data_IF_300313608329
#
_entry.id   IF_300313608329
#
_cell.length_a   1.000
_cell.length_b   1.000
_cell.length_c   1.000
_cell.angle_alpha   90.00
_cell.angle_beta   90.00
_cell.angle_gamma   90.00
#
_symmetry.space_group_name_H-M   'P 1'
#
loop_
_entity.id
_entity.type
_entity.pdbx_description
1 polymer ?
#
# COMPACT_ATOMS: atom_id res chain seq x y z
N UNK A 1 -31.87 82.16 -1.57
CA UNK A 1 -32.63 80.60 -1.56
C UNK A 1 -32.04 79.73 -2.21
N UNK A 2 -30.90 79.50 -1.27
CA UNK A 2 -29.87 78.56 -1.60
C UNK A 2 -29.92 77.34 -1.37
N UNK A 3 -30.15 76.48 -2.34
CA UNK A 3 -30.16 74.70 -2.22
C UNK A 3 -28.99 74.31 -2.62
N UNK A 4 -27.98 74.05 -1.39
CA UNK A 4 -27.02 73.30 -1.48
C UNK A 4 -26.99 71.70 -1.54
N UNK A 5 -26.86 71.44 -2.67
CA UNK A 5 -26.47 69.67 -2.77
C UNK A 5 -25.30 69.49 -2.38
N UNK A 6 -25.54 68.57 -1.29
CA UNK A 6 -24.63 67.62 -0.60
C UNK A 6 -24.04 66.36 -1.59
N UNK A 7 -23.01 66.12 -2.15
CA UNK A 7 -22.77 64.74 -3.11
C UNK A 7 -22.17 63.74 -1.82
N UNK A 8 -22.85 62.80 -1.27
CA UNK A 8 -22.29 61.69 -1.07
C UNK A 8 -20.76 60.77 -1.67
N UNK A 9 -20.08 60.73 -1.82
CA UNK A 9 -19.31 59.82 -2.18
C UNK A 9 -18.85 58.88 -1.81
N UNK A 10 -19.34 57.46 -1.68
CA UNK A 10 -19.68 56.32 -1.56
C UNK A 10 -18.22 55.65 -1.68
N UNK A 11 -16.83 55.44 -1.59
CA UNK A 11 -15.83 54.75 -1.72
C UNK A 11 -16.07 53.40 -1.50
N UNK A 12 -16.30 52.80 -2.23
CA UNK A 12 -16.37 50.89 -2.25
C UNK A 12 -15.19 50.94 -2.05
N UNK A 13 -15.05 50.04 -0.80
CA UNK A 13 -13.42 49.19 -0.62
C UNK A 13 -13.33 47.84 -0.97
N UNK A 14 -13.41 47.56 -1.89
CA UNK A 14 -12.99 46.28 -2.53
C UNK A 14 -12.12 45.82 -2.08
N UNK A 15 -12.08 44.22 -0.70
CA UNK A 15 -11.06 43.79 -0.20
C UNK A 15 -11.37 42.46 -1.12
N UNK A 16 -10.04 42.19 -1.41
CA UNK A 16 -9.98 41.38 -2.43
C UNK A 16 -9.16 40.23 -1.61
N UNK A 17 -9.69 39.09 -0.97
CA UNK A 17 -9.37 38.14 -0.66
C UNK A 17 -8.50 37.20 -1.02
N UNK A 18 -6.95 37.00 -1.26
CA UNK A 18 -6.35 36.56 -2.12
C UNK A 18 -6.15 35.02 -0.92
N UNK A 19 -6.56 34.29 -1.82
CA UNK A 19 -6.90 33.07 -1.33
C UNK A 19 -5.37 32.35 -1.55
N UNK A 20 -4.20 32.34 -0.85
CA UNK A 20 -3.31 31.30 -0.79
C UNK A 20 -3.77 30.45 -1.17
N UNK A 21 -4.05 29.42 -1.78
CA UNK A 21 -3.90 27.93 -1.89
C UNK A 21 -2.57 27.13 -1.45
N UNK A 22 -2.19 27.14 -0.46
CA UNK A 22 -1.01 26.62 0.11
C UNK A 22 -1.49 24.91 -0.72
N UNK A 23 -0.63 24.85 -1.74
CA UNK A 23 -0.59 23.52 -2.70
C UNK A 23 0.35 22.62 -1.71
N UNK A 24 -0.08 21.99 -1.14
CA UNK A 24 0.72 20.43 -0.52
C UNK A 24 1.57 20.09 -1.10
N UNK A 25 2.59 20.17 -1.69
CA UNK A 25 3.64 19.43 -2.17
C UNK A 25 3.50 18.13 -1.74
N UNK A 26 3.20 17.39 -2.52
CA UNK A 26 2.95 15.32 -2.82
C UNK A 26 4.17 15.28 -1.56
N UNK A 27 4.35 14.46 -1.12
CA UNK A 27 5.59 14.02 -0.65
C UNK A 27 5.94 12.98 -2.12
N UNK A 28 7.84 12.84 -2.21
CA UNK A 28 7.95 12.04 -3.54
C UNK A 28 7.52 10.33 -3.45
N UNK A 29 7.24 10.34 -4.36
CA UNK A 29 6.58 8.39 -4.29
C UNK A 29 7.77 7.84 -4.73
N UNK A 30 8.42 7.01 -3.82
CA UNK A 30 9.90 6.11 -4.00
C UNK A 30 9.67 5.29 -5.10
N UNK A 31 8.40 5.28 -5.38
CA UNK A 31 7.97 3.78 -6.17
C UNK A 31 7.45 4.30 -7.65
N UNK A 32 7.88 3.68 -8.81
CA UNK A 32 7.12 3.68 -9.81
C UNK A 32 5.66 2.83 -10.23
N UNK A 33 4.72 3.00 -10.64
CA UNK A 33 3.68 2.64 -11.64
C UNK A 33 4.40 1.61 -12.67
N UNK A 34 4.13 -0.09 -12.81
CA UNK A 34 4.67 -1.01 -13.44
C UNK A 34 3.22 -1.00 -14.04
N UNK A 35 1.98 -0.89 -13.61
CA UNK A 35 0.74 -1.35 -14.30
C UNK A 35 -0.55 -0.69 -13.37
N UNK A 36 -1.03 0.27 -13.78
CA UNK A 36 -3.02 0.23 -13.04
C UNK A 36 -3.60 -0.91 -12.61
N UNK A 37 -4.28 -0.97 -11.72
CA UNK A 37 -4.89 -2.33 -11.12
C UNK A 37 -6.31 -1.48 -11.31
N UNK A 38 -7.32 -2.63 -11.89
CA UNK A 38 -8.53 -2.51 -12.29
C UNK A 38 -9.34 -3.30 -11.20
N UNK A 39 -9.04 -3.52 -9.89
CA UNK A 39 -9.84 -4.32 -9.08
C UNK A 39 -9.53 -2.87 -7.74
N UNK A 40 -10.31 -2.18 -7.61
CA UNK A 40 -10.94 -0.84 -6.55
C UNK A 40 -11.28 -1.37 -5.37
N UNK A 41 -10.81 -0.50 -4.69
CA UNK A 41 -11.78 -1.12 -2.56
C UNK A 41 -13.01 -0.91 -2.90
N UNK A 42 -13.52 -1.91 -2.90
CA UNK A 42 -15.39 -2.17 -2.46
C UNK A 42 -15.60 -3.20 -3.92
N UNK A 43 -14.72 -3.00 -4.72
CA UNK A 43 -14.99 -4.24 -5.76
C UNK A 43 -15.28 -5.63 -5.00
N UNK A 44 -16.17 -6.42 -6.03
CA UNK A 44 -15.85 -7.68 -5.85
C UNK A 44 -14.81 -9.07 -6.37
N UNK A 45 -13.80 -9.14 -5.54
CA UNK A 45 -12.97 -10.12 -6.07
C UNK A 45 -13.30 -11.42 -6.26
N UNK A 46 -12.96 -11.74 -7.53
CA UNK A 46 -12.94 -13.02 -8.12
C UNK A 46 -12.56 -14.00 -7.53
N UNK A 47 -13.47 -15.03 -7.63
CA UNK A 47 -12.24 -16.42 -7.22
C UNK A 47 -11.49 -16.66 -8.09
N UNK A 48 -10.27 -17.20 -7.39
CA UNK A 48 -8.84 -17.39 -8.35
C UNK A 48 -9.08 -18.24 -9.10
N UNK A 49 -9.05 -18.39 -10.50
CA UNK A 49 -8.76 -19.31 -11.11
C UNK A 49 -7.38 -19.97 -11.71
N UNK A 50 -6.57 -19.79 -11.04
CA UNK A 50 -4.92 -20.74 -10.80
C UNK A 50 -4.65 -20.84 -9.15
N UNK A 51 -3.78 -21.29 -9.13
CA UNK A 51 -3.17 -21.89 -7.86
C UNK A 51 -2.79 -20.37 -6.95
N UNK A 52 -3.80 -20.77 -5.70
CA UNK A 52 -3.75 -19.94 -4.91
C UNK A 52 -2.60 -19.36 -4.21
N UNK A 53 -2.02 -17.78 -4.13
CA UNK A 53 -0.75 -17.69 -3.45
C UNK A 53 -0.85 -17.11 -2.34
N UNK A 54 -1.90 -16.11 -2.38
CA UNK A 54 -1.88 -15.46 -1.01
C UNK A 54 -3.60 -15.52 -0.66
N UNK A 55 -3.64 -15.71 0.87
CA UNK A 55 -4.55 -16.29 1.62
C UNK A 55 -4.86 -14.68 2.70
N UNK A 56 -6.30 -14.09 2.69
CA UNK A 56 -6.18 -13.42 3.62
C UNK A 56 -7.72 -13.59 4.34
N UNK A 57 -7.61 -13.41 5.70
CA UNK A 57 -8.80 -13.12 6.75
C UNK A 57 -8.80 -12.60 7.88
N UNK A 58 -9.78 -12.89 8.70
CA UNK A 58 -9.81 -11.96 9.65
C UNK A 58 -10.82 -10.91 10.11
N UNK A 59 -10.03 -9.51 10.69
CA UNK A 59 -10.92 -8.21 9.98
C UNK A 59 -11.10 -7.78 8.67
N UNK A 60 -11.42 -8.33 8.00
CA UNK A 60 -11.72 -8.13 6.78
C UNK A 60 -13.28 -8.31 6.12
N UNK A 61 -13.85 -7.27 5.07
CA UNK A 61 -15.27 -7.38 4.35
C UNK A 61 -15.67 -7.99 3.76
N UNK A 62 -14.22 -8.34 3.00
CA UNK A 62 -14.35 -8.90 1.71
C UNK A 62 -14.14 -10.47 1.85
N UNK A 63 -14.71 -11.19 0.67
CA UNK A 63 -14.63 -12.79 0.96
C UNK A 63 -14.48 -13.51 -0.33
N UNK A 64 -14.50 -14.36 -1.19
CA UNK A 64 -14.27 -15.08 -2.37
C UNK A 64 -14.28 -16.82 -1.99
N UNK A 65 -13.91 -16.98 -0.85
CA UNK A 65 -13.76 -18.26 -0.65
C UNK A 65 -13.77 -18.86 1.16
N UNK A 66 -15.49 -19.48 1.75
CA UNK A 66 -15.75 -19.20 3.03
C UNK A 66 -15.58 -17.80 3.56
N UNK A 67 -14.93 -17.22 4.75
CA UNK A 67 -14.94 -16.15 5.67
C UNK A 67 -13.09 -15.69 4.86
N UNK A 68 -12.83 -16.25 4.00
CA UNK A 68 -11.47 -15.73 3.15
C UNK A 68 -11.68 -15.18 2.11
N UNK A 69 -10.50 -14.46 1.87
CA UNK A 69 -10.04 -13.68 0.54
C UNK A 69 -8.72 -14.48 0.13
N UNK A 70 -8.73 -14.78 -1.15
CA UNK A 70 -8.30 -15.59 -1.85
C UNK A 70 -7.48 -15.24 -3.30
N UNK A 71 -6.20 -15.11 -3.71
CA UNK A 71 -5.95 -14.51 -4.70
C UNK A 71 -4.95 -15.41 -5.26
N UNK A 72 -5.04 -15.51 -6.75
CA UNK A 72 -3.95 -16.39 -7.50
C UNK A 72 -3.17 -15.20 -7.78
N UNK A 73 -1.94 -15.34 -8.46
CA UNK A 73 -1.24 -14.24 -8.96
C UNK A 73 -1.80 -13.20 -10.24
N UNK A 74 -2.80 -13.76 -11.03
CA UNK A 74 -3.52 -12.70 -11.80
C UNK A 74 -4.16 -11.65 -11.21
N UNK A 75 -4.66 -11.92 -10.11
CA UNK A 75 -5.98 -11.33 -9.65
C UNK A 75 -5.34 -10.65 -8.82
N UNK A 76 -4.11 -10.97 -7.38
CA UNK A 76 -3.78 -10.34 -6.69
C UNK A 76 -3.01 -8.92 -7.74
N UNK A 77 -2.04 -9.34 -8.58
CA UNK A 77 -1.76 -7.85 -9.60
C UNK A 77 -2.52 -6.91 -10.08
N UNK A 78 -3.66 -7.48 -10.04
CA UNK A 78 -5.02 -6.79 -10.62
C UNK A 78 -5.25 -5.65 -9.63
N UNK A 79 -4.90 -5.84 -8.25
CA UNK A 79 -5.09 -4.42 -7.64
C UNK A 79 -3.89 -3.13 -7.84
N UNK A 80 -2.96 -3.90 -8.88
CA UNK A 80 -2.09 -2.38 -9.20
C UNK A 80 -0.47 -2.84 -9.01
N UNK A 81 0.20 -2.99 -9.77
CA UNK A 81 2.13 -3.32 -9.65
C UNK A 81 2.12 -1.79 -9.57
N UNK A 82 3.52 -1.87 -8.74
CA UNK A 82 4.38 -0.89 -8.58
C UNK A 82 5.82 -1.54 -8.56
N UNK A 83 6.94 -0.49 -8.27
CA UNK A 83 8.32 -1.35 -8.42
C UNK A 83 9.39 -0.24 -7.59
N UNK A 84 10.14 -0.68 -7.02
CA UNK A 84 11.78 0.54 -6.42
C UNK A 84 12.38 -1.16 -6.11
N UNK A 85 13.88 0.26 -6.07
CA UNK A 85 14.90 -0.74 -5.60
C UNK A 85 14.78 -0.55 -4.38
N UNK A 86 15.48 -1.75 -3.45
CA UNK A 86 15.91 -1.50 -2.48
C UNK A 86 16.91 -2.57 -1.81
N UNK A 87 18.17 -2.45 -1.12
CA UNK A 87 19.35 -3.21 -0.16
C UNK A 87 18.60 -4.27 0.23
N UNK A 88 18.50 -5.45 -0.46
CA UNK A 88 17.97 -6.50 0.38
C UNK A 88 18.87 -6.90 1.46
N UNK A 89 18.43 -7.18 2.55
CA UNK A 89 19.31 -7.34 3.95
C UNK A 89 19.88 -8.29 4.56
N UNK A 90 19.73 -9.70 3.39
CA UNK A 90 19.48 -10.93 3.21
C UNK A 90 20.36 -11.34 2.48
N UNK A 91 20.09 -11.12 1.12
CA UNK A 91 20.82 -10.86 -0.17
C UNK A 91 21.94 -10.41 -0.21
N UNK A 92 22.13 -9.00 0.21
CA UNK A 92 23.17 -8.18 0.56
C UNK A 92 23.24 -7.55 -0.86
N UNK A 93 22.26 -7.56 -1.57
CA UNK A 93 22.20 -6.71 -3.10
C UNK A 93 21.02 -5.72 -2.97
N UNK A 94 21.50 -5.38 -4.05
CA UNK A 94 20.28 -3.60 -4.91
C UNK A 94 19.46 -4.30 -5.93
N UNK A 95 18.43 -4.65 -5.18
CA UNK A 95 17.36 -6.00 -6.26
C UNK A 95 16.42 -4.55 -6.64
N UNK A 96 15.53 -4.89 -7.87
CA UNK A 96 14.13 -4.29 -8.59
C UNK A 96 13.32 -5.18 -7.51
N UNK A 97 12.26 -5.08 -7.00
CA UNK A 97 11.34 -5.75 -6.19
C UNK A 97 10.00 -4.78 -7.49
N UNK A 98 9.00 -5.74 -7.71
CA UNK A 98 7.68 -5.46 -7.89
C UNK A 98 6.62 -6.60 -7.55
N UNK A 99 5.38 -5.67 -7.03
CA UNK A 99 4.00 -6.35 -6.91
C UNK A 99 3.34 -4.93 -6.39
N UNK A 100 2.57 -5.58 -5.17
CA UNK A 100 1.31 -4.91 -4.95
C UNK A 100 1.77 -4.04 -3.81
N UNK A 101 1.19 -2.91 -3.57
CA UNK A 101 1.13 -2.45 -2.39
C UNK A 101 0.49 -3.00 -1.19
N UNK A 102 1.02 -3.07 0.01
CA UNK A 102 0.09 -3.83 0.95
C UNK A 102 -1.15 -2.91 1.53
N UNK A 103 -0.67 -1.55 1.55
CA UNK A 103 -1.79 -0.77 2.21
C UNK A 103 -2.85 -0.49 0.89
N UNK A 104 -3.10 -1.08 -0.29
CA UNK A 104 -3.88 -1.11 -1.32
C UNK A 104 -4.78 -2.54 -1.01
N UNK A 105 -4.13 -3.85 -0.77
CA UNK A 105 -3.97 -4.93 -0.59
C UNK A 105 -5.32 -4.97 0.47
N UNK A 106 -5.30 -4.16 1.59
CA UNK A 106 -5.77 -4.37 2.68
C UNK A 106 -7.22 -3.02 2.31
N UNK A 107 -7.09 -2.25 1.51
CA UNK A 107 -8.33 -1.56 0.88
C UNK A 107 -9.40 -2.35 0.41
N UNK A 108 -8.76 -3.32 -0.90
CA UNK A 108 -9.23 -4.09 -1.87
C UNK A 108 -9.75 -5.40 -0.77
N UNK A 109 -9.31 -6.10 0.41
CA UNK A 109 -9.69 -6.84 1.24
C UNK A 109 -10.65 -6.06 2.24
N UNK A 110 -10.78 -4.74 2.37
CA UNK A 110 -11.60 -4.19 3.15
C UNK A 110 -11.40 -4.35 4.60
N UNK A 111 -10.30 -4.05 5.30
CA UNK A 111 -9.71 -4.39 6.55
C UNK A 111 -10.55 -3.50 7.05
N UNK A 112 -11.11 -4.08 8.13
CA UNK A 112 -11.42 -2.89 9.58
C UNK A 112 -10.99 -1.65 10.29
N UNK A 113 -11.52 -1.10 9.98
CA UNK A 113 -11.10 0.69 10.53
C UNK A 113 -10.25 0.63 12.07
N UNK A 114 -11.03 -0.55 13.10
CA UNK A 114 -10.86 -0.33 14.12
C UNK A 114 -9.18 -1.96 13.81
N UNK A 115 -9.09 -2.50 13.17
CA UNK A 115 -7.63 -3.57 13.18
C UNK A 115 -6.67 -2.64 13.12
N UNK A 116 -5.74 -3.24 13.94
CA UNK A 116 -4.33 -2.39 14.41
C UNK A 116 -3.09 -3.48 13.52
N UNK A 117 -3.29 -4.75 13.60
CA UNK A 117 -2.14 -5.72 13.63
C UNK A 117 -2.41 -6.57 11.86
N UNK A 118 -1.86 -7.10 12.05
CA UNK A 118 -1.46 -7.82 10.79
C UNK A 118 -0.36 -9.12 11.26
N UNK A 119 -0.88 -10.49 11.17
CA UNK A 119 -0.16 -11.47 11.10
C UNK A 119 -0.07 -12.27 9.73
N UNK A 120 1.44 -11.70 9.67
CA UNK A 120 1.94 -12.33 8.27
C UNK A 120 1.92 -13.46 8.34
N UNK A 121 2.25 -14.70 7.45
CA UNK A 121 2.26 -16.07 7.26
C UNK A 121 3.24 -16.81 6.30
N UNK A 122 4.29 -17.45 6.59
CA UNK A 122 4.99 -17.83 5.33
C UNK A 122 4.44 -19.39 4.91
N UNK A 123 5.02 -20.16 3.90
CA UNK A 123 4.33 -21.49 3.24
C UNK A 123 5.26 -22.53 4.51
N UNK A 124 6.29 -22.23 5.41
CA UNK A 124 6.96 -23.04 6.42
C UNK A 124 5.73 -22.75 7.70
N UNK A 125 4.88 -21.96 8.09
CA UNK A 125 4.26 -21.48 8.78
C UNK A 125 4.72 -20.21 9.68
N UNK A 126 6.04 -20.11 9.82
CA UNK A 126 7.07 -19.13 9.89
C UNK A 126 5.90 -18.01 9.97
N UNK A 127 5.88 -17.11 10.99
CA UNK A 127 5.01 -16.01 11.02
C UNK A 127 5.23 -14.68 11.98
N UNK A 128 5.13 -13.59 11.47
CA UNK A 128 5.36 -12.17 12.54
C UNK A 128 4.59 -11.61 12.24
N UNK A 129 4.16 -10.42 13.18
CA UNK A 129 2.98 -9.41 13.32
C UNK A 129 3.88 -7.68 12.86
N UNK A 130 2.90 -7.24 12.33
CA UNK A 130 3.59 -5.84 11.57
C UNK A 130 2.07 -5.41 11.65
N UNK A 131 2.20 -3.80 12.15
CA UNK A 131 1.96 -2.62 12.69
C UNK A 131 0.91 -2.23 11.51
N UNK A 132 -0.64 -2.23 11.08
CA UNK A 132 -1.06 -1.25 10.55
C UNK A 132 -0.97 0.34 10.22
N UNK A 133 -0.67 0.62 11.15
CA UNK A 133 -0.11 2.36 11.00
C UNK A 133 1.23 2.57 10.45
N UNK A 134 1.98 1.17 10.56
CA UNK A 134 3.71 1.24 9.68
C UNK A 134 3.44 0.98 8.25
N UNK A 135 2.25 -0.25 7.49
CA UNK A 135 2.03 -0.12 6.45
C UNK A 135 0.76 1.17 5.56
N UNK A 136 0.44 1.63 6.71
CA UNK A 136 -0.09 3.42 5.96
C UNK A 136 1.38 4.64 6.30
N UNK A 137 2.02 4.34 6.82
CA UNK A 137 2.76 5.02 7.19
C UNK A 137 4.23 4.76 5.80
N UNK A 138 4.66 3.37 5.33
CA UNK A 138 5.65 3.34 4.53
C UNK A 138 5.12 2.60 3.36
N UNK A 139 5.35 2.57 2.12
CA UNK A 139 5.26 1.95 1.10
C UNK A 139 5.64 0.54 0.75
N UNK A 140 5.00 -0.03 2.07
CA UNK A 140 5.62 -2.03 2.38
C UNK A 140 4.99 -2.50 1.10
N UNK A 141 5.90 -3.94 0.33
CA UNK A 141 5.69 -4.04 -1.03
C UNK A 141 5.10 -5.32 -0.62
N UNK A 142 4.51 -6.17 -1.12
CA UNK A 142 3.73 -7.53 -1.52
C UNK A 142 5.01 -7.95 -2.87
N UNK A 143 5.64 -8.22 -2.61
CA UNK A 143 6.54 -8.67 -4.50
C UNK A 143 6.47 -9.81 -4.64
N UNK A 144 6.06 -9.89 -6.06
CA UNK A 144 5.98 -10.91 -6.98
C UNK A 144 6.65 -11.29 -8.03
N UNK A 145 7.79 -10.16 -8.46
CA UNK A 145 8.70 -10.50 -8.88
C UNK A 145 10.25 -9.63 -8.32
N UNK A 146 11.35 -10.27 -8.64
CA UNK A 146 12.55 -10.04 -8.20
C UNK A 146 13.24 -9.54 -9.54
N UNK A 147 14.07 -8.33 -9.64
CA UNK A 147 14.77 -8.08 -11.13
C UNK A 147 14.03 -8.31 -12.30
N UNK A 148 12.55 -8.17 -12.47
CA UNK A 148 11.74 -8.61 -13.20
C UNK A 148 10.78 -9.69 -13.39
N UNK A 149 11.51 -10.79 -13.08
CA UNK A 149 11.11 -12.15 -13.04
C UNK A 149 10.14 -12.73 -11.79
N UNK A 150 8.87 -13.68 -11.70
CA UNK A 150 8.40 -14.30 -10.83
C UNK A 150 9.26 -14.58 -10.12
N UNK A 151 9.32 -15.09 -8.68
CA UNK A 151 10.01 -15.76 -7.59
C UNK A 151 9.23 -17.19 -7.64
N UNK A 152 10.11 -18.31 -8.13
CA UNK A 152 9.68 -19.19 -7.95
C UNK A 152 9.92 -20.00 -6.00
N UNK A 153 9.16 -20.66 -5.59
CA UNK A 153 8.47 -21.23 -4.31
C UNK A 153 9.99 -21.81 -3.80
N UNK A 154 10.62 -22.07 -4.81
CA UNK A 154 12.40 -22.90 -3.94
C UNK A 154 13.38 -21.96 -3.89
N UNK A 155 13.10 -20.66 -4.25
CA UNK A 155 14.10 -19.68 -4.20
C UNK A 155 12.87 -18.57 -3.29
N UNK A 156 12.51 -18.56 -2.53
CA UNK A 156 12.17 -17.80 -1.31
C UNK A 156 10.48 -17.21 -2.01
N UNK A 157 10.31 -17.44 -3.14
CA UNK A 157 8.50 -17.26 -3.75
C UNK A 157 7.51 -17.79 -3.00
N UNK A 158 6.25 -17.65 -3.44
CA UNK A 158 6.03 -16.67 -4.52
C UNK A 158 5.71 -15.46 -4.05
N UNK A 159 5.72 -14.92 -2.83
CA UNK A 159 6.11 -13.48 -2.40
C UNK A 159 6.71 -13.42 -1.10
N UNK A 160 7.02 -11.76 -1.49
CA UNK A 160 8.01 -11.37 -0.28
C UNK A 160 7.40 -10.39 -0.22
N UNK A 161 7.30 -10.02 1.83
CA UNK A 161 6.77 -8.45 2.53
C UNK A 161 8.25 -8.09 2.46
N UNK A 162 8.52 -6.54 1.24
CA UNK A 162 9.26 -6.03 1.16
C UNK A 162 9.29 -4.93 1.56
N UNK A 163 10.36 -4.47 2.97
CA UNK A 163 9.95 -3.44 3.29
C UNK A 163 11.37 -2.16 2.68
N UNK A 164 11.17 -0.76 2.98
CA UNK A 164 11.84 0.21 1.80
C UNK A 164 12.28 0.87 2.37
N UNK A 165 13.99 0.20 3.42
CA UNK A 165 14.73 0.71 4.19
C UNK A 165 15.71 1.69 3.41
N UNK A 166 16.01 1.75 2.20
CA UNK A 166 17.02 2.64 1.50
C UNK A 166 16.14 3.99 1.30
N UNK A 167 14.89 4.04 1.49
CA UNK A 167 14.55 5.59 1.51
C UNK A 167 13.93 5.83 2.67
N UNK A 168 13.80 4.89 3.93
CA UNK A 168 13.39 5.64 5.11
C UNK A 168 14.52 5.15 6.16
N UNK A 169 15.09 5.90 6.82
CA UNK A 169 16.16 5.82 7.30
C UNK A 169 15.77 4.98 8.96
N UNK A 170 14.52 6.01 9.26
CA UNK A 170 13.90 5.66 10.11
C UNK A 170 13.46 4.30 10.64
N UNK A 171 13.34 3.42 9.81
CA UNK A 171 12.87 2.07 10.11
C UNK A 171 14.13 1.44 10.82
N UNK A 172 14.20 0.70 11.79
CA UNK A 172 14.94 0.00 12.25
C UNK A 172 15.40 -1.15 12.41
N UNK A 173 16.12 -2.06 11.64
CA UNK A 173 16.49 -3.26 10.83
C UNK A 173 16.24 -4.32 12.28
N UNK A 174 16.34 -3.97 13.19
CA UNK A 174 16.22 -4.76 14.70
C UNK A 174 14.98 -5.35 14.92
N UNK A 175 14.69 -4.17 14.77
CA UNK A 175 12.97 -4.13 14.93
C UNK A 175 11.80 -4.71 13.40
N UNK A 176 12.64 -4.65 12.23
CA UNK A 176 11.69 -4.84 11.08
C UNK A 176 12.56 -5.61 10.07
N UNK A 177 13.28 -6.14 10.12
CA UNK A 177 13.87 -7.39 9.45
C UNK A 177 12.88 -9.09 9.37
N UNK A 178 12.52 -8.90 10.47
CA UNK A 178 11.72 -9.89 10.84
C UNK A 178 9.92 -9.98 10.11
N UNK A 179 10.20 -8.65 9.72
CA UNK A 179 8.49 -8.48 8.50
C UNK A 179 8.98 -8.46 7.25
N UNK A 180 10.52 -9.00 7.01
CA UNK A 180 11.19 -9.15 5.36
C UNK A 180 10.82 -10.82 5.13
N UNK A 181 9.37 -11.02 5.33
CA UNK A 181 9.26 -12.51 4.73
C UNK A 181 8.61 -12.91 3.87
N UNK A 182 9.66 -13.87 3.47
CA UNK A 182 10.46 -15.08 2.43
C UNK A 182 8.96 -16.19 2.29
N UNK A 183 8.32 -16.76 1.44
CA UNK A 183 6.78 -17.38 0.77
C UNK A 183 6.17 -17.18 1.87
N UNK A 184 5.43 -15.62 1.37
CA UNK A 184 4.58 -15.28 2.17
C UNK A 184 3.43 -15.71 1.37
N UNK A 185 2.70 -16.44 2.39
CA UNK A 185 1.05 -17.32 1.99
C UNK A 185 -0.33 -16.51 2.69
N UNK A 186 0.05 -15.95 3.73
CA UNK A 186 -1.11 -15.80 4.26
C UNK A 186 -0.78 -14.05 5.41
N UNK A 187 -2.24 -13.81 5.42
CA UNK A 187 -2.10 -12.27 6.40
C UNK A 187 -3.34 -12.42 6.73
N UNK A 188 -3.27 -12.37 8.40
CA UNK A 188 -4.50 -12.32 8.94
C UNK A 188 -4.99 -11.09 9.96
N UNK A 189 -5.72 -10.25 9.66
CA UNK A 189 -6.26 -9.23 10.10
C UNK A 189 -6.99 -8.90 11.42
N UNK A 190 -6.04 -8.52 12.66
CA UNK A 190 -6.75 -8.61 13.72
C UNK A 190 -7.31 -7.05 14.07
#
# INVERSE_FOLDING_TARGET
MDLRRTVHFHVIFAFALLLTACGQKAAPTIYQTVSKGTLNPGDAVPAPTGDVVLKIDGKISQSNSGTSLQFDMKTLENIGVVQYKVDDPFAKKNILYAGVLLSQLLKVAGAAPDATTLTLRALDDYSTDMKISDVNKWPILIATRADNDYMPVDKNGPLISVIPFNDFPEIDHITYDAQWLWALAGITVK
#
